data_IF_026205162137
#
_entry.id   IF_026205162137
#
_cell.length_a   1.000
_cell.length_b   1.000
_cell.length_c   1.000
_cell.angle_alpha   90.00
_cell.angle_beta   90.00
_cell.angle_gamma   90.00
#
_symmetry.space_group_name_H-M   'P 1'
#
loop_
_entity.id
_entity.type
_entity.pdbx_description
1 polymer ?
#
# COMPACT_ATOMS: atom_id res chain seq x y z
N UNK A 1 4.66 16.07 17.65
CA UNK A 1 3.30 15.40 17.80
C UNK A 1 2.55 15.01 16.93
N UNK A 2 3.77 13.54 16.67
CA UNK A 2 3.09 13.05 15.30
C UNK A 2 1.88 12.17 15.93
N UNK A 3 0.80 12.00 15.32
CA UNK A 3 -0.29 11.38 15.66
C UNK A 3 -0.20 9.80 15.24
N UNK A 4 -0.65 9.11 16.06
CA UNK A 4 -0.60 7.73 15.39
C UNK A 4 -1.19 7.72 13.92
N UNK A 5 -0.45 7.53 12.21
CA UNK A 5 -0.61 7.38 11.49
C UNK A 5 -0.69 5.72 11.77
N UNK A 6 -2.28 5.14 11.61
CA UNK A 6 -2.35 3.58 11.92
C UNK A 6 -1.83 2.81 10.02
N UNK A 7 -1.94 3.50 8.92
CA UNK A 7 -1.80 3.07 7.97
C UNK A 7 -1.07 3.47 6.94
N UNK A 8 0.23 2.09 6.79
CA UNK A 8 1.80 2.50 6.17
C UNK A 8 1.46 1.80 4.51
N UNK A 9 1.78 2.67 3.75
CA UNK A 9 1.83 2.10 2.08
C UNK A 9 2.98 1.32 2.10
N UNK A 10 2.93 0.20 2.41
CA UNK A 10 3.85 -0.97 2.17
C UNK A 10 4.41 -1.04 0.54
N UNK A 11 4.33 -0.39 -0.19
CA UNK A 11 5.00 0.29 -1.80
C UNK A 11 5.90 1.01 -1.48
N UNK A 12 5.48 2.45 -0.71
CA UNK A 12 6.03 3.44 -0.71
C UNK A 12 6.99 3.84 0.48
N UNK A 13 5.82 3.39 1.61
CA UNK A 13 6.49 3.33 2.98
C UNK A 13 5.30 4.85 3.63
N UNK A 14 4.73 5.35 2.47
CA UNK A 14 4.08 6.76 3.02
C UNK A 14 2.89 6.03 4.35
N UNK A 15 3.21 7.21 5.31
CA UNK A 15 1.95 6.80 6.09
C UNK A 15 0.60 7.64 6.40
N UNK A 16 -0.39 6.86 6.20
CA UNK A 16 -1.48 7.86 6.45
C UNK A 16 -2.36 7.43 7.48
N UNK A 17 -2.88 9.18 8.17
CA UNK A 17 -4.04 8.68 9.02
C UNK A 17 -5.33 8.40 8.93
N UNK A 18 -5.93 7.69 7.63
CA UNK A 18 -6.91 7.04 7.50
C UNK A 18 -7.00 5.76 6.50
N UNK A 19 -7.61 4.74 6.72
CA UNK A 19 -7.29 3.50 5.03
C UNK A 19 -8.02 4.71 4.28
N UNK A 20 -8.61 5.03 4.31
CA UNK A 20 -9.82 5.89 2.65
C UNK A 20 -8.31 6.58 2.13
N UNK A 21 -7.80 7.50 2.74
CA UNK A 21 -6.66 8.57 2.59
C UNK A 21 -5.34 7.07 1.73
N UNK A 22 -4.90 6.20 2.22
CA UNK A 22 -4.16 4.74 2.08
C UNK A 22 -4.92 4.55 0.68
N UNK A 23 -6.18 4.00 0.66
CA UNK A 23 -6.73 3.01 -0.52
C UNK A 23 -6.77 4.07 -2.05
N UNK A 24 -7.00 5.52 -1.61
CA UNK A 24 -6.72 6.61 -2.56
C UNK A 24 -5.00 6.55 -3.56
N UNK A 25 -4.47 6.48 -2.10
CA UNK A 25 -3.13 6.07 -2.58
C UNK A 25 -2.58 5.63 -3.26
N UNK A 26 -3.43 4.08 -3.53
CA UNK A 26 -2.55 3.20 -3.57
C UNK A 26 -3.14 2.89 -5.30
N UNK A 27 -4.08 4.03 -5.85
CA UNK A 27 -4.36 4.24 -7.37
C UNK A 27 -3.35 5.06 -7.81
N UNK A 28 -2.78 5.80 -7.97
CA UNK A 28 -1.73 6.31 -7.86
C UNK A 28 -0.61 5.18 -8.15
N UNK A 29 -0.23 4.10 -7.45
CA UNK A 29 0.48 2.96 -7.71
C UNK A 29 0.23 1.73 -8.57
N UNK A 30 -1.53 1.55 -8.89
CA UNK A 30 -2.02 1.63 -9.84
C UNK A 30 -1.70 1.91 -11.51
N UNK A 31 -1.68 2.92 -11.46
CA UNK A 31 -1.59 3.29 -12.79
C UNK A 31 -0.21 3.78 -13.08
N UNK A 32 0.92 3.22 -12.17
CA UNK A 32 2.20 3.29 -12.63
C UNK A 32 3.07 1.98 -13.33
N UNK A 33 4.23 2.42 -14.17
CA UNK A 33 4.59 1.67 -15.03
C UNK A 33 6.05 1.09 -14.70
N UNK A 34 6.26 2.08 -13.91
CA UNK A 34 7.72 2.20 -13.10
C UNK A 34 7.53 1.87 -11.65
N UNK A 35 8.79 0.78 -11.18
CA UNK A 35 8.93 0.50 -9.86
C UNK A 35 9.19 1.89 -9.47
N UNK A 36 8.70 1.94 -8.02
CA UNK A 36 8.92 2.72 -7.09
C UNK A 36 10.21 2.69 -5.86
N UNK A 37 10.74 1.36 -6.69
CA UNK A 37 11.74 0.68 -5.52
C UNK A 37 13.29 0.81 -6.26
N UNK A 38 12.89 0.36 -7.76
CA UNK A 38 13.86 0.33 -8.27
C UNK A 38 14.35 1.08 -9.44
N UNK A 39 12.96 1.36 -9.85
CA UNK A 39 12.87 2.81 -10.62
C UNK A 39 12.78 2.04 -12.16
N UNK A 40 12.91 0.66 -12.38
CA UNK A 40 12.44 0.13 -13.62
C UNK A 40 11.04 0.32 -14.04
N UNK A 41 11.19 0.68 -15.37
CA UNK A 41 10.16 0.73 -16.28
C UNK A 41 9.61 -0.34 -17.20
N UNK A 42 8.48 -0.96 -16.73
CA UNK A 42 7.54 -1.84 -17.20
C UNK A 42 6.89 -1.55 -18.19
N UNK A 43 6.40 -2.46 -19.08
CA UNK A 43 5.71 -2.19 -20.35
C UNK A 43 4.32 -2.40 -20.08
N UNK A 44 4.05 -2.82 -19.08
CA UNK A 44 2.39 -3.12 -18.39
C UNK A 44 2.50 -3.21 -16.65
N UNK A 45 1.00 -2.56 -16.70
CA UNK A 45 0.99 -2.71 -14.89
C UNK A 45 1.12 -4.09 -14.27
N UNK A 46 0.48 -4.92 -15.27
CA UNK A 46 0.66 -6.60 -14.58
C UNK A 46 2.05 -6.99 -14.82
N UNK A 47 3.26 -6.37 -15.72
CA UNK A 47 4.24 -6.68 -15.14
C UNK A 47 4.92 -5.88 -14.07
N UNK A 48 4.88 -4.78 -14.10
CA UNK A 48 5.09 -4.07 -12.28
C UNK A 48 4.71 -4.96 -11.91
N UNK A 49 3.30 -5.46 -11.44
CA UNK A 49 2.70 -6.11 -10.54
C UNK A 49 3.79 -7.59 -9.76
N UNK A 50 3.83 -8.20 -11.06
CA UNK A 50 4.99 -9.66 -11.22
C UNK A 50 5.87 -8.99 -10.51
N UNK A 51 6.69 -7.88 -10.83
CA UNK A 51 7.97 -7.74 -10.70
C UNK A 51 8.00 -7.46 -9.07
N UNK A 52 6.70 -6.54 -8.97
CA UNK A 52 7.17 -5.92 -6.68
C UNK A 52 7.60 -7.50 -6.01
N UNK A 53 5.90 -8.38 -6.62
CA UNK A 53 6.27 -9.80 -5.92
C UNK A 53 7.65 -10.41 -6.40
N UNK A 54 8.14 -10.67 -7.12
CA UNK A 54 9.43 -11.43 -7.39
C UNK A 54 10.68 -10.84 -7.33
N UNK A 55 10.76 -9.67 -7.60
CA UNK A 55 11.76 -8.98 -7.30
C UNK A 55 11.79 -8.33 -5.78
N UNK A 56 11.26 -7.65 -4.94
CA UNK A 56 10.96 -6.88 -4.23
C UNK A 56 10.24 -8.04 -2.91
N UNK A 57 9.61 -8.84 -3.15
CA UNK A 57 8.84 -9.40 -2.39
C UNK A 57 7.51 -8.66 -1.92
N UNK A 58 7.41 -7.56 -2.40
CA UNK A 58 6.60 -6.34 -1.77
C UNK A 58 4.69 -6.90 -2.42
N UNK A 59 3.76 -7.53 -2.02
CA UNK A 59 2.32 -7.99 -1.89
C UNK A 59 2.16 -6.15 -2.28
N UNK A 60 1.35 -6.23 -3.59
CA UNK A 60 0.78 -5.03 -4.20
C UNK A 60 -0.71 -5.10 -2.72
N UNK A 61 -1.15 -3.68 -1.73
CA UNK A 61 -2.12 -3.45 -1.66
C UNK A 61 -3.37 -3.67 -2.42
N UNK A 62 -4.21 -4.61 -2.40
CA UNK A 62 -5.22 -4.43 -2.92
C UNK A 62 -6.35 -3.52 -1.90
N UNK A 63 -6.81 -2.54 -2.51
CA UNK A 63 -8.48 -1.80 -1.73
C UNK A 63 -9.21 -2.75 -0.38
N UNK A 64 -7.84 -2.44 0.56
CA UNK A 64 -8.63 -3.07 1.69
C UNK A 64 -10.32 -2.81 1.85
N UNK A 65 -11.23 -3.50 1.53
CA UNK A 65 -12.69 -3.88 1.77
C UNK A 65 -12.59 -4.47 3.12
N UNK A 66 -12.85 -2.70 3.82
CA UNK A 66 -13.62 -3.18 4.80
C UNK A 66 -12.84 -4.27 5.96
N UNK A 67 -11.60 -4.57 6.39
CA UNK A 67 -11.31 -5.19 7.80
C UNK A 67 -11.76 -4.60 8.43
N UNK A 68 -12.75 -5.15 9.24
CA UNK A 68 -13.32 -4.94 10.86
C UNK A 68 -11.75 -4.95 11.49
N UNK A 69 -12.15 -3.46 12.71
CA UNK A 69 -11.62 -3.15 13.66
C UNK A 69 -11.19 -4.47 14.23
N UNK A 70 -10.04 -5.06 15.16
CA UNK A 70 -10.10 -5.87 15.85
C UNK A 70 -10.68 -4.88 17.04
N UNK A 71 -11.69 -5.27 17.74
CA UNK A 71 -12.04 -5.01 19.37
C UNK A 71 -11.01 -4.81 19.92
N UNK A 72 -9.60 -3.98 20.23
CA UNK A 72 -8.99 -3.74 21.38
C UNK A 72 -10.03 -4.45 22.65
N UNK A 73 -10.37 -4.77 23.63
CA UNK A 73 -10.96 -5.32 24.67
C UNK A 73 -10.72 -4.24 25.42
N UNK A 74 -12.45 -4.12 25.68
CA UNK A 74 -12.46 -3.94 27.75
C UNK A 74 -11.41 -3.81 28.42
N UNK A 75 -11.38 -2.80 29.21
CA UNK A 75 -10.45 -2.42 30.70
C UNK A 75 -11.67 -2.48 31.36
N UNK A 76 -11.37 -2.81 32.59
CA UNK A 76 -12.55 -3.05 33.76
C UNK A 76 -12.25 -1.93 34.39
#
# INVERSE_FOLDING_TARGET
MQGPGRFPCRLCGNVYRHLASLTQHLEVHRNQTTCIVCHTTLSRRTDLRRHMRLKHQIPWQKSIHRQRSPKSELDS
#
